data_IF_737930945321
#
_entry.id   IF_737930945321
#
_cell.length_a   1.000
_cell.length_b   1.000
_cell.length_c   1.000
_cell.angle_alpha   90.00
_cell.angle_beta   90.00
_cell.angle_gamma   90.00
#
_symmetry.space_group_name_H-M   'P 1'
#
loop_
_entity.id
_entity.type
_entity.pdbx_description
1 polymer ?
#
# COMPACT_ATOMS: atom_id res chain seq x y z
N UNK A 1 -13.60 10.04 14.65
CA UNK A 1 -13.37 8.57 14.08
C UNK A 1 -12.26 8.26 14.21
N UNK A 2 -11.28 6.86 14.69
CA UNK A 2 -9.94 7.00 14.85
C UNK A 2 -9.50 6.69 13.42
N UNK A 3 -8.00 6.98 12.84
CA UNK A 3 -7.35 7.03 11.79
C UNK A 3 -7.30 5.39 11.41
N UNK A 4 -7.30 5.32 10.35
CA UNK A 4 -6.70 3.47 9.82
C UNK A 4 -5.28 3.79 9.06
N UNK A 5 -4.72 3.07 10.28
CA UNK A 5 -3.03 3.08 10.09
C UNK A 5 -2.67 1.52 9.34
N UNK A 6 -2.24 1.87 7.80
CA UNK A 6 -1.71 0.74 7.06
C UNK A 6 -0.22 0.32 6.64
N UNK A 7 -0.09 -0.31 6.54
CA UNK A 7 1.78 -0.57 6.35
C UNK A 7 1.58 -1.52 5.28
N UNK A 8 2.39 -0.99 4.31
CA UNK A 8 2.37 -1.98 2.71
C UNK A 8 3.92 -2.66 3.07
N UNK A 9 4.26 -3.93 3.32
CA UNK A 9 5.39 -4.57 3.59
C UNK A 9 5.70 -5.58 2.83
N UNK A 10 6.57 -6.08 2.30
CA UNK A 10 7.29 -7.21 2.40
C UNK A 10 8.93 -7.15 1.87
N UNK A 11 9.57 -8.32 2.65
CA UNK A 11 10.77 -7.98 2.38
C UNK A 11 11.22 -8.33 0.94
N UNK A 12 10.64 -9.03 -0.01
CA UNK A 12 11.03 -9.43 -1.36
C UNK A 12 10.93 -7.91 -2.13
N UNK A 13 12.51 -7.61 -2.46
CA UNK A 13 12.42 -6.61 -3.75
C UNK A 13 11.13 -6.09 -4.45
N UNK A 14 11.06 -5.48 -5.46
CA UNK A 14 10.19 -5.30 -6.72
C UNK A 14 8.55 -6.19 -6.76
N UNK A 15 8.22 -6.18 -5.60
CA UNK A 15 6.63 -6.94 -5.16
C UNK A 15 5.77 -5.81 -5.46
N UNK A 16 5.85 -4.25 -5.19
CA UNK A 16 5.46 -3.30 -5.66
C UNK A 16 4.73 -2.34 -4.60
N UNK A 17 5.37 -2.52 -3.44
CA UNK A 17 5.03 -1.74 -2.22
C UNK A 17 4.26 -0.61 -2.46
N UNK A 18 5.36 0.64 -2.68
CA UNK A 18 5.51 1.79 -3.28
C UNK A 18 4.52 2.01 -3.99
N UNK A 19 4.30 1.50 -5.38
CA UNK A 19 3.28 1.39 -6.81
C UNK A 19 1.71 1.27 -5.74
N UNK A 20 1.64 0.22 -4.66
CA UNK A 20 0.33 -0.22 -4.28
C UNK A 20 -0.16 1.15 -3.45
N UNK A 21 1.21 1.45 -2.13
CA UNK A 21 0.69 2.73 -1.23
C UNK A 21 0.33 3.52 -2.09
N UNK A 22 0.88 4.03 -3.09
CA UNK A 22 0.63 5.18 -3.89
C UNK A 22 -0.54 5.19 -4.38
N UNK A 23 -0.82 4.62 -5.38
CA UNK A 23 -2.36 4.09 -5.60
C UNK A 23 -3.44 3.65 -4.89
N UNK A 24 -3.29 3.27 -3.29
CA UNK A 24 -4.36 3.97 -2.61
C UNK A 24 -4.66 4.50 -1.78
N UNK A 25 -3.45 5.93 -1.30
CA UNK A 25 -3.11 6.80 -0.89
C UNK A 25 -4.46 8.12 -1.72
N UNK A 26 -3.78 8.03 -2.95
CA UNK A 26 -4.90 8.39 -3.96
C UNK A 26 -5.95 8.15 -3.82
N UNK A 27 -6.27 6.90 -4.48
CA UNK A 27 -7.82 6.56 -4.56
C UNK A 27 -8.69 6.75 -3.01
N UNK A 28 -7.78 6.63 -1.87
CA UNK A 28 -8.58 6.92 -0.72
C UNK A 28 -8.81 8.70 -0.65
N UNK A 29 -8.02 9.41 -1.05
CA UNK A 29 -8.14 10.48 -1.09
C UNK A 29 -9.26 11.37 -2.48
N UNK A 30 -9.44 10.81 -3.34
CA UNK A 30 -10.14 10.76 -4.50
C UNK A 30 -11.68 10.19 -3.74
N UNK A 31 -11.91 9.28 -2.82
CA UNK A 31 -13.07 9.38 -1.95
C UNK A 31 -13.33 9.93 -1.46
N UNK A 32 -12.90 11.03 -0.99
CA UNK A 32 -13.06 12.22 -0.09
C UNK A 32 -11.99 11.55 1.65
N UNK A 33 -11.36 10.90 1.26
CA UNK A 33 -10.50 10.77 3.06
C UNK A 33 -9.23 11.97 2.97
N UNK A 34 -9.04 12.32 4.21
CA UNK A 34 -7.95 12.78 4.51
C UNK A 34 -6.88 11.89 4.74
N UNK A 35 -5.48 11.70 3.57
CA UNK A 35 -4.73 10.54 3.78
C UNK A 35 -3.49 11.29 3.42
N UNK A 36 -2.56 10.56 4.99
CA UNK A 36 -1.35 10.83 5.20
C UNK A 36 -0.26 9.72 4.39
N UNK A 37 0.88 9.65 3.84
CA UNK A 37 1.37 8.65 3.07
C UNK A 37 2.66 8.94 3.77
N UNK A 38 3.62 7.80 4.30
CA UNK A 38 4.73 7.74 5.28
C UNK A 38 5.79 6.86 4.28
N UNK A 39 6.87 7.71 3.64
CA UNK A 39 7.83 7.05 3.14
C UNK A 39 8.71 6.50 3.98
N UNK A 40 9.20 5.40 4.46
CA UNK A 40 10.00 5.01 5.47
C UNK A 40 11.63 4.58 4.52
N UNK A 41 11.12 4.35 3.18
CA UNK A 41 12.51 3.60 2.41
C UNK A 41 13.56 4.58 2.15
N UNK A 42 14.60 4.17 2.44
CA UNK A 42 15.66 4.84 2.48
C UNK A 42 15.98 5.29 0.59
N UNK A 43 15.35 4.67 -0.14
CA UNK A 43 15.42 4.94 -1.85
C UNK A 43 14.40 5.95 -1.91
N UNK A 44 13.49 6.67 -1.11
CA UNK A 44 12.54 7.48 -1.27
C UNK A 44 12.10 7.31 -2.50
N UNK A 45 11.69 6.40 -2.70
CA UNK A 45 10.83 5.91 -4.37
C UNK A 45 9.48 6.77 -4.28
N UNK A 46 8.52 6.94 -3.13
CA UNK A 46 6.85 7.61 -3.01
C UNK A 46 7.80 9.18 -3.34
N UNK A 47 8.46 9.85 -2.23
CA UNK A 47 8.54 10.66 -1.85
C UNK A 47 9.36 11.57 -3.41
N UNK A 48 9.96 10.95 -4.24
CA UNK A 48 10.33 11.01 -5.72
C UNK A 48 8.81 11.52 -6.70
N UNK A 49 8.40 10.27 -6.46
CA UNK A 49 6.78 10.24 -6.92
C UNK A 49 6.02 11.56 -6.74
N UNK A 50 6.33 11.98 -5.44
CA UNK A 50 5.23 13.02 -5.23
C UNK A 50 6.36 14.60 -5.36
N UNK A 51 7.19 14.53 -5.36
CA UNK A 51 7.78 15.68 -5.86
C UNK A 51 7.84 15.77 -7.66
N UNK A 52 7.55 14.70 -8.03
CA UNK A 52 7.43 15.10 -9.52
C UNK A 52 5.64 15.44 -9.51
N UNK A 53 5.42 15.18 -8.65
CA UNK A 53 3.65 15.53 -8.62
C UNK A 53 3.18 16.91 -8.60
N UNK A 54 4.15 17.56 -7.22
CA UNK A 54 4.45 18.69 -6.80
C UNK A 54 4.39 19.65 -8.06
N UNK A 55 5.92 19.40 -9.15
CA UNK A 55 6.53 20.26 -9.83
C UNK A 55 5.31 20.20 -11.30
N UNK A 56 4.58 19.06 -11.98
CA UNK A 56 4.04 19.44 -12.21
C UNK A 56 2.87 19.94 -12.40
N UNK A 57 2.55 20.53 -10.65
CA UNK A 57 1.45 21.57 -10.54
C UNK A 57 0.17 20.56 -10.13
N UNK A 58 -0.17 19.22 -10.32
CA UNK A 58 -0.85 18.29 -9.97
C UNK A 58 -1.47 18.68 -8.56
N UNK A 59 -2.57 19.28 -8.46
CA UNK A 59 -3.57 19.70 -7.33
C UNK A 59 -3.59 18.07 -6.40
N UNK A 60 -3.39 17.73 -5.11
CA UNK A 60 -3.43 17.01 -4.21
C UNK A 60 -5.03 16.64 -4.14
N UNK A 61 -5.91 15.68 -4.32
CA UNK A 61 -7.13 15.18 -3.91
C UNK A 61 -7.34 16.00 -2.77
N UNK A 62 -8.97 16.54 -2.89
CA UNK A 62 -9.51 17.36 -1.62
C UNK A 62 -10.13 16.40 -0.40
N UNK A 63 -9.81 16.22 0.68
CA UNK A 63 -10.77 15.67 1.46
C UNK A 63 -12.06 16.13 1.27
N UNK A 64 -13.50 15.51 1.51
CA UNK A 64 -14.58 15.73 1.56
C UNK A 64 -15.28 16.47 3.34
N UNK A 65 -14.20 16.58 4.02
CA UNK A 65 -14.43 17.20 5.34
C UNK A 65 -13.50 18.28 5.69
N UNK A 66 -12.83 18.86 4.70
CA UNK A 66 -11.89 20.37 4.73
C UNK A 66 -10.40 19.80 5.39
N UNK A 67 -10.51 18.73 5.42
CA UNK A 67 -9.20 18.04 6.17
C UNK A 67 -8.04 17.80 4.96
N UNK A 68 -7.18 18.18 5.25
CA UNK A 68 -5.81 18.12 3.69
C UNK A 68 -5.86 17.03 3.27
N UNK A 69 -6.30 16.94 2.37
CA UNK A 69 -6.32 15.30 1.17
C UNK A 69 -5.08 14.45 1.52
N UNK A 70 -4.61 14.83 0.55
CA UNK A 70 -3.16 13.79 0.24
C UNK A 70 -1.89 14.48 0.71
N UNK A 71 -1.02 13.86 1.08
CA UNK A 71 0.33 14.57 1.82
C UNK A 71 1.09 13.45 2.04
N UNK A 72 2.26 13.81 1.58
CA UNK A 72 3.70 12.71 1.62
C UNK A 72 4.64 13.20 2.59
N UNK A 73 5.34 12.36 3.56
CA UNK A 73 6.22 12.56 4.34
C UNK A 73 7.00 11.60 4.51
N UNK A 74 8.68 12.28 4.40
CA UNK A 74 9.96 11.20 4.36
C UNK A 74 10.12 11.34 5.96
N UNK A 75 9.97 10.22 6.89
CA UNK A 75 10.63 9.98 8.13
C UNK A 75 11.33 8.61 8.01
N UNK A 76 12.67 9.09 8.87
CA UNK A 76 13.49 7.62 8.89
C UNK A 76 13.64 7.75 10.23
N UNK A 77 13.94 6.47 10.92
CA UNK A 77 14.72 5.62 12.10
C UNK A 77 13.22 6.02 13.04
N UNK A 78 14.12 5.89 14.35
CA UNK A 78 13.33 5.82 15.69
C UNK A 78 12.18 7.08 15.68
N UNK A 79 11.59 7.92 14.61
CA UNK A 79 10.88 8.84 15.06
C UNK A 79 9.56 8.20 14.28
N UNK A 80 9.72 7.24 13.73
CA UNK A 80 8.36 6.74 12.88
C UNK A 80 6.98 6.43 13.37
N UNK A 81 7.13 5.81 14.90
CA UNK A 81 6.07 5.58 15.94
C UNK A 81 5.45 6.91 16.00
N UNK A 82 6.48 8.14 16.19
CA UNK A 82 5.75 9.44 16.77
C UNK A 82 4.90 9.65 15.92
N UNK A 83 5.46 10.37 14.59
CA UNK A 83 5.17 10.93 14.00
C UNK A 83 3.91 10.06 12.80
N UNK A 84 3.79 8.59 13.09
CA UNK A 84 2.50 8.27 12.36
C UNK A 84 1.69 8.46 13.84
N UNK A 85 1.89 8.34 14.24
CA UNK A 85 0.65 8.49 15.81
C UNK A 85 0.33 10.14 15.92
N UNK A 86 0.97 11.30 15.22
CA UNK A 86 0.80 12.38 15.04
C UNK A 86 -0.21 12.71 14.32
N UNK A 87 0.45 12.42 13.41
CA UNK A 87 -0.70 12.11 11.61
C UNK A 87 -1.88 11.33 11.48
N UNK A 88 -2.24 10.62 12.64
CA UNK A 88 -3.52 9.39 12.78
C UNK A 88 -4.32 10.45 13.24
N UNK A 89 -3.90 11.60 14.26
CA UNK A 89 -4.51 12.62 14.73
C UNK A 89 -5.69 13.72 13.63
N UNK A 90 -4.93 13.88 12.79
CA UNK A 90 -5.08 15.05 11.78
C UNK A 90 -6.15 14.11 10.70
N UNK A 91 -5.75 12.93 9.99
CA UNK A 91 -5.88 12.24 8.88
C UNK A 91 -7.18 11.63 9.43
N UNK A 92 -7.37 10.36 8.24
CA UNK A 92 -8.64 9.40 8.36
C UNK A 92 -8.13 8.41 8.12
N UNK A 93 -6.70 8.39 7.25
CA UNK A 93 -5.88 7.43 6.39
C UNK A 93 -4.47 7.58 6.54
N UNK A 94 -3.29 6.66 7.54
CA UNK A 94 -2.41 7.05 7.02
C UNK A 94 -1.52 5.76 6.62
N UNK A 95 -1.14 6.03 5.72
CA UNK A 95 -0.24 4.78 4.72
C UNK A 95 1.03 4.75 4.87
N UNK A 96 1.89 3.57 5.03
CA UNK A 96 3.32 3.66 5.33
C UNK A 96 3.74 2.41 4.82
N UNK A 97 4.86 3.49 3.60
CA UNK A 97 5.28 2.74 2.70
C UNK A 97 7.05 1.94 3.50
N UNK A 98 7.15 0.74 3.28
CA UNK A 98 8.18 0.44 4.02
C UNK A 98 9.12 -0.21 3.33
N UNK A 99 10.48 -0.25 3.63
CA UNK A 99 11.87 -0.30 2.86
C UNK A 99 11.64 -2.95 2.57
N UNK A 100 12.24 -2.96 1.59
CA UNK A 100 12.59 -4.20 1.88
C UNK A 100 14.01 -4.57 2.68
N UNK A 101 14.08 -5.33 3.26
CA UNK A 101 15.05 -6.08 4.12
C UNK A 101 15.70 -5.24 4.90
N UNK A 102 15.05 -4.43 5.63
CA UNK A 102 15.24 -3.50 7.26
C UNK A 102 14.47 -3.69 7.66
N UNK A 103 15.12 -4.70 8.79
CA UNK A 103 13.99 -5.88 9.43
C UNK A 103 13.32 -4.69 10.95
N UNK A 104 14.57 -3.54 11.52
CA UNK A 104 14.04 -2.49 12.11
C UNK A 104 13.11 -1.36 12.25
N UNK A 105 12.91 -0.77 10.95
CA UNK A 105 12.25 0.06 10.12
C UNK A 105 10.56 -0.78 9.61
N UNK A 106 11.19 -1.89 9.32
CA UNK A 106 9.96 -2.47 8.72
C UNK A 106 9.56 -3.63 10.27
N UNK A 107 9.73 -3.24 11.26
CA UNK A 107 9.09 -4.05 12.35
C UNK A 107 8.67 -2.57 13.09
N UNK A 108 9.06 -1.45 12.89
CA UNK A 108 8.25 -0.38 13.42
C UNK A 108 7.38 -0.42 12.59
N UNK A 109 7.10 -0.12 11.25
CA UNK A 109 6.01 0.17 10.61
C UNK A 109 4.85 -0.90 10.82
N UNK A 110 5.64 -2.45 10.75
CA UNK A 110 4.13 -3.04 11.21
C UNK A 110 3.51 -3.15 12.47
N UNK A 111 4.24 -2.87 13.29
CA UNK A 111 3.74 -2.34 14.91
C UNK A 111 3.35 -1.30 14.79
N UNK A 112 3.10 -0.35 14.08
CA UNK A 112 2.35 0.87 14.22
C UNK A 112 1.14 0.69 13.58
N UNK A 113 0.90 -0.15 12.54
CA UNK A 113 -0.04 0.00 11.91
C UNK A 113 -1.53 -1.08 12.20
N UNK A 114 -2.37 -1.00 12.17
CA UNK A 114 -3.52 -1.99 12.46
C UNK A 114 -3.75 -2.75 10.88
N UNK A 115 -3.56 -2.49 9.84
CA UNK A 115 -3.18 -3.98 8.83
C UNK A 115 -2.13 -3.70 8.01
N UNK A 116 -1.21 -4.83 7.60
CA UNK A 116 -0.33 -5.02 6.92
C UNK A 116 -0.77 -5.32 5.69
N UNK A 117 -0.20 -4.61 4.81
CA UNK A 117 -0.97 -5.03 3.44
C UNK A 117 0.22 -5.52 2.74
N UNK A 118 0.25 -6.86 1.78
CA UNK A 118 1.38 -7.84 1.63
C UNK A 118 1.18 -8.04 -0.01
N UNK A 119 1.95 -7.32 -0.61
CA UNK A 119 1.86 -7.10 -1.99
C UNK A 119 2.73 -8.40 -2.69
N UNK A 120 2.53 -9.37 -3.35
CA UNK A 120 3.25 -10.71 -3.78
C UNK A 120 2.65 -10.94 -5.38
N UNK A 121 3.64 -11.27 -6.28
CA UNK A 121 2.77 -11.57 -7.44
C UNK A 121 2.91 -13.59 -7.65
N UNK A 122 2.18 -13.47 -8.02
CA UNK A 122 1.60 -15.29 -8.03
C UNK A 122 2.83 -15.83 -9.03
N UNK A 123 3.82 -16.00 -8.05
CA UNK A 123 5.00 -16.94 -8.20
C UNK A 123 5.50 -18.02 -6.70
N UNK A 124 6.11 -19.08 -7.02
CA UNK A 124 7.15 -19.29 -6.17
C UNK A 124 7.85 -18.51 -4.93
N UNK A 125 8.53 -17.52 -5.81
CA UNK A 125 9.29 -17.21 -5.22
C UNK A 125 9.25 -16.10 -4.29
N UNK A 126 8.01 -15.23 -4.36
CA UNK A 126 6.71 -14.57 -4.08
C UNK A 126 6.65 -15.28 -2.89
N UNK A 127 5.78 -16.36 -3.10
CA UNK A 127 5.28 -17.26 -1.91
C UNK A 127 6.19 -17.30 -1.13
N UNK A 128 7.80 -17.97 -0.81
CA UNK A 128 8.33 -18.35 0.37
C UNK A 128 8.95 -16.63 0.57
N UNK A 129 8.98 -16.35 -0.02
CA UNK A 129 9.34 -14.72 0.58
C UNK A 129 8.71 -14.16 1.59
N UNK A 130 7.07 -14.56 1.32
CA UNK A 130 6.15 -14.00 2.00
C UNK A 130 5.87 -14.08 3.43
N UNK A 131 6.32 -15.17 3.65
CA UNK A 131 6.42 -16.34 5.13
C UNK A 131 7.58 -15.20 6.18
N UNK A 132 8.67 -14.79 6.05
CA UNK A 132 9.01 -14.01 6.99
C UNK A 132 8.34 -12.86 6.97
N UNK A 133 7.34 -11.99 6.08
CA UNK A 133 6.50 -11.13 6.26
C UNK A 133 5.31 -11.41 6.98
N UNK A 134 4.38 -12.53 6.79
CA UNK A 134 3.94 -12.58 7.71
C UNK A 134 4.51 -12.91 9.41
N UNK A 135 5.17 -13.77 9.61
CA UNK A 135 5.95 -14.21 10.35
C UNK A 135 6.09 -12.30 11.20
N UNK A 136 6.66 -11.58 10.59
CA UNK A 136 7.08 -10.55 11.33
C UNK A 136 5.96 -9.64 11.52
N UNK A 137 4.72 -9.99 10.68
CA UNK A 137 3.14 -9.67 11.01
C UNK A 137 2.77 -10.08 12.32
N UNK A 138 2.60 -11.31 12.31
CA UNK A 138 2.60 -12.12 13.33
C UNK A 138 3.39 -12.03 14.88
N UNK A 139 4.66 -11.83 14.60
CA UNK A 139 5.61 -11.80 15.93
C UNK A 139 4.89 -9.89 16.52
N UNK A 140 4.61 -9.08 15.93
CA UNK A 140 4.16 -8.14 16.27
C UNK A 140 2.51 -7.71 16.40
N UNK A 141 1.84 -8.77 16.62
CA UNK A 141 0.01 -8.75 16.50
C UNK A 141 -0.57 -8.02 15.98
N UNK A 142 0.20 -7.77 14.20
CA UNK A 142 -0.99 -7.01 13.32
C UNK A 142 -0.97 -8.39 12.47
N UNK A 143 -2.63 -7.65 12.38
CA UNK A 143 -3.15 -8.60 11.20
C UNK A 143 -2.57 -8.35 9.71
N UNK A 144 -2.50 -9.45 8.66
CA UNK A 144 -2.59 -9.04 7.67
C UNK A 144 -2.99 -9.91 6.39
N UNK A 145 -2.70 -8.79 5.72
CA UNK A 145 -3.52 -8.86 3.84
C UNK A 145 -2.91 -9.50 2.94
N UNK A 146 -2.74 -10.23 2.30
CA UNK A 146 -2.35 -10.89 1.30
C UNK A 146 -2.43 -10.14 0.01
N UNK A 147 -1.82 -9.50 -0.97
CA UNK A 147 -2.80 -8.77 -2.13
C UNK A 147 -1.78 -9.71 -3.63
N UNK A 148 -2.73 -10.36 -4.20
CA UNK A 148 -1.83 -10.54 -5.57
C UNK A 148 -1.96 -9.53 -6.26
N UNK A 149 -0.49 -9.24 -6.63
CA UNK A 149 -0.01 -7.62 -8.14
C UNK A 149 0.52 -8.61 -8.94
N UNK A 150 0.61 -7.78 -10.06
CA UNK A 150 0.65 -8.30 -11.24
C UNK A 150 0.69 -9.42 -12.08
N UNK A 151 -1.03 -10.14 -11.22
CA UNK A 151 -1.50 -11.06 -12.08
C UNK A 151 -1.27 -11.02 -13.44
N UNK A 152 -0.83 -11.96 -14.36
CA UNK A 152 -0.93 -12.54 -15.80
C UNK A 152 -2.02 -12.57 -15.87
N UNK A 153 -2.72 -12.42 -17.05
CA UNK A 153 -3.60 -12.39 -18.09
C UNK A 153 -3.67 -14.10 -17.39
N UNK A 154 -4.85 -14.97 -17.68
CA UNK A 154 -5.54 -15.72 -17.74
C UNK A 154 -4.23 -17.22 -17.63
N UNK A 155 -3.69 -16.74 -15.91
CA UNK A 155 -3.11 -17.41 -15.23
C UNK A 155 -3.53 -18.67 -14.23
N UNK A 156 -3.27 -19.82 -14.82
CA UNK A 156 -3.98 -20.95 -14.14
C UNK A 156 -3.22 -21.03 -12.68
N UNK A 157 -1.93 -20.49 -12.47
CA UNK A 157 -1.07 -20.50 -11.75
C UNK A 157 -1.86 -19.71 -10.37
N UNK A 158 -2.33 -18.68 -10.58
CA UNK A 158 -3.10 -18.08 -9.62
C UNK A 158 -3.71 -18.56 -8.76
N UNK A 159 -4.94 -19.68 -9.05
CA UNK A 159 -5.60 -20.57 -7.88
C UNK A 159 -4.68 -21.05 -7.15
N UNK A 160 -3.94 -21.90 -7.85
CA UNK A 160 -3.02 -22.53 -7.38
C UNK A 160 -2.12 -22.20 -6.00
N UNK A 161 -1.91 -21.14 -6.29
CA UNK A 161 -0.99 -20.12 -5.36
C UNK A 161 -2.03 -19.13 -4.46
N UNK A 162 -3.09 -18.93 -4.65
CA UNK A 162 -4.59 -18.56 -3.83
C UNK A 162 -4.95 -19.78 -2.62
N UNK A 163 -4.88 -21.11 -3.33
CA UNK A 163 -5.07 -22.08 -2.41
C UNK A 163 -4.15 -22.30 -1.44
N UNK A 164 -2.70 -22.90 -1.96
CA UNK A 164 -1.19 -22.46 -1.12
C UNK A 164 -1.64 -21.75 0.31
N UNK A 165 -1.78 -20.15 -0.29
CA UNK A 165 -1.83 -19.07 0.47
C UNK A 165 -2.70 -19.40 1.73
N UNK A 166 -4.12 -19.98 1.20
CA UNK A 166 -5.17 -19.92 2.20
C UNK A 166 -4.61 -21.00 3.11
N UNK A 167 -3.83 -22.31 3.25
CA UNK A 167 -3.17 -23.36 3.47
C UNK A 167 -2.41 -22.74 4.59
N UNK A 168 -1.20 -21.97 4.58
CA UNK A 168 -1.00 -20.89 5.02
C UNK A 168 -1.93 -20.32 6.70
N UNK A 169 -2.86 -20.37 6.64
CA UNK A 169 -3.72 -19.63 7.49
C UNK A 169 -4.05 -18.01 6.42
N UNK A 170 -3.43 -17.49 6.00
CA UNK A 170 -3.19 -16.35 5.60
C UNK A 170 -4.66 -15.53 5.02
N UNK A 171 -4.79 -14.44 5.24
CA UNK A 171 -5.71 -13.58 4.27
C UNK A 171 -5.63 -13.32 3.45
N UNK A 172 -5.92 -13.75 2.41
CA UNK A 172 -6.04 -13.12 0.92
C UNK A 172 -7.06 -12.40 0.29
N UNK A 173 -6.62 -11.15 0.21
CA UNK A 173 -7.77 -10.35 -1.07
C UNK A 173 -8.42 -10.48 -1.80
N UNK A 174 -9.57 -10.53 -2.30
CA UNK A 174 -10.38 -10.93 -3.42
C UNK A 174 -10.10 -9.94 -4.21
N UNK A 175 -9.60 -8.69 -3.98
CA UNK A 175 -9.57 -7.60 -5.04
C UNK A 175 -7.74 -8.24 -5.49
N UNK A 176 -7.45 -8.36 -6.35
CA UNK A 176 -6.36 -8.40 -7.53
C UNK A 176 -6.08 -7.39 -8.33
N UNK A 177 -4.91 -7.23 -8.55
CA UNK A 177 -3.98 -6.52 -9.08
C UNK A 177 -3.88 -7.06 -9.89
N UNK A 178 -4.30 -6.48 -11.67
CA UNK A 178 -3.70 -7.12 -12.87
C UNK A 178 -2.16 -6.81 -13.60
N UNK A 179 -1.58 -7.39 -13.92
CA UNK A 179 -0.04 -6.89 -15.13
C UNK A 179 -0.31 -5.51 -15.71
N UNK A 180 -0.64 -4.44 -15.12
CA UNK A 180 -1.14 -3.32 -15.73
C UNK A 180 -0.99 -2.00 -16.03
N UNK A 181 0.54 -2.01 -17.36
CA UNK A 181 1.05 -0.27 -17.62
C UNK A 181 0.40 0.26 -17.32
N UNK A 182 -0.54 0.77 -17.18
CA UNK A 182 -1.39 1.67 -16.71
C UNK A 182 -1.09 2.21 -15.14
N UNK A 183 -0.45 1.36 -14.64
CA UNK A 183 0.06 1.59 -13.10
C UNK A 183 1.21 2.21 -13.09
N UNK A 184 2.37 1.69 -14.00
CA UNK A 184 3.54 2.39 -13.81
C UNK A 184 3.64 3.76 -14.70
N UNK A 185 2.77 3.63 -15.90
CA UNK A 185 2.58 4.93 -16.70
C UNK A 185 1.79 6.35 -15.87
N UNK A 186 1.27 5.95 -14.86
CA UNK A 186 0.67 6.88 -14.17
C UNK A 186 1.50 7.66 -13.15
N UNK A 187 1.94 6.71 -12.70
CA UNK A 187 3.05 7.44 -11.22
C UNK A 187 4.18 8.38 -12.41
N UNK A 188 4.46 7.86 -13.83
CA UNK A 188 5.20 8.38 -14.34
C UNK A 188 5.00 9.88 -14.68
N UNK A 189 3.69 10.20 -14.50
CA UNK A 189 2.53 11.32 -14.48
C UNK A 189 2.44 12.20 -13.35
N UNK A 190 3.62 11.56 -12.56
CA UNK A 190 2.46 11.73 -10.82
C UNK A 190 1.26 11.45 -10.23
N UNK A 191 0.54 11.21 -10.97
CA UNK A 191 -0.65 10.42 -10.79
C UNK A 191 -1.01 9.25 -10.34
N UNK A 192 -2.01 9.11 -9.48
CA UNK A 192 -2.81 7.76 -9.09
C UNK A 192 -3.14 7.06 -9.95
N UNK A 193 -3.40 6.05 -10.67
CA UNK A 193 -4.13 5.27 -11.74
C UNK A 193 -5.80 5.48 -11.68
N UNK A 194 -6.23 5.66 -10.66
CA UNK A 194 -7.44 6.42 -10.54
C UNK A 194 -8.11 7.79 -10.81
N UNK A 195 -6.77 8.76 -11.36
CA UNK A 195 -6.65 9.54 -11.41
C UNK A 195 -6.46 9.87 -13.22
N UNK A 196 -5.37 9.13 -13.48
CA UNK A 196 -4.85 8.67 -14.55
C UNK A 196 -5.95 7.91 -15.89
N UNK A 197 -6.32 6.99 -15.89
CA UNK A 197 -7.49 6.00 -16.19
C UNK A 197 -8.45 6.00 -15.30
N UNK A 198 -9.94 6.75 -15.10
CA UNK A 198 -10.97 7.12 -14.44
C UNK A 198 -11.36 5.61 -14.54
N UNK A 199 -11.83 5.35 -15.74
CA UNK A 199 -13.09 3.92 -15.89
C UNK A 199 -11.99 2.83 -16.79
N UNK A 200 -11.20 2.64 -16.00
CA UNK A 200 -10.04 1.64 -16.70
C UNK A 200 -10.20 0.34 -15.40
N UNK A 201 -9.71 -0.84 -16.18
CA UNK A 201 -9.48 -1.91 -15.52
C UNK A 201 -9.15 -1.82 -13.81
N UNK A 202 -7.35 -1.24 -14.73
CA UNK A 202 -6.61 -0.90 -13.07
C UNK A 202 -6.95 0.40 -11.95
N UNK A 203 -7.99 1.26 -12.63
CA UNK A 203 -8.56 1.64 -11.63
C UNK A 203 -9.61 1.08 -10.47
N UNK A 204 -10.45 0.38 -11.32
CA UNK A 204 -11.43 -0.62 -10.43
C UNK A 204 -10.95 -1.44 -9.64
N UNK A 205 -9.98 -1.82 -10.29
CA UNK A 205 -8.89 -3.02 -9.52
C UNK A 205 -8.27 -2.54 -8.03
N UNK A 206 -7.87 -1.20 -8.28
CA UNK A 206 -7.05 -0.07 -6.86
C UNK A 206 -8.47 0.11 -6.16
N UNK A 207 -9.72 0.29 -6.97
CA UNK A 207 -10.89 1.14 -5.66
C UNK A 207 -11.60 -0.55 -4.87
N UNK A 208 -11.14 -1.37 -5.25
CA UNK A 208 -12.14 -2.38 -4.80
C UNK A 208 -10.72 -3.08 -3.51
N UNK A 209 -9.65 -2.56 -3.83
CA UNK A 209 -9.03 -3.02 -2.81
C UNK A 209 -8.95 -2.15 -1.90
N UNK A 210 -8.73 -0.92 -2.44
CA UNK A 210 -8.71 0.53 -1.41
C UNK A 210 -10.19 0.18 -0.41
N UNK A 211 -11.19 -0.29 -1.14
CA UNK A 211 -12.45 -0.61 0.01
C UNK A 211 -12.22 -1.32 1.01
N UNK A 212 -11.52 -2.87 0.21
CA UNK A 212 -11.63 -4.36 1.15
C UNK A 212 -10.12 -3.99 2.58
N UNK A 213 -9.39 -3.17 1.78
CA UNK A 213 -7.87 -2.84 3.21
C UNK A 213 -9.12 -1.89 3.85
N UNK A 214 -9.80 -1.07 3.55
CA UNK A 214 -10.31 -0.33 4.91
C UNK A 214 -11.18 -1.00 5.95
N UNK A 215 -11.99 -1.93 5.30
CA UNK A 215 -12.96 -3.02 5.77
C UNK A 215 -11.93 -3.91 6.64
N UNK A 216 -10.76 -4.16 5.96
CA UNK A 216 -10.17 -5.04 7.09
C UNK A 216 -9.20 -4.66 8.00
N UNK A 217 -8.78 -3.29 7.91
CA UNK A 217 -8.38 -2.68 9.35
C UNK A 217 -8.92 -1.98 9.90
N UNK A 218 -10.09 -2.44 10.24
CA UNK A 218 -11.21 -2.35 11.15
C UNK A 218 -12.35 -1.68 11.53
#
# INVERSE_FOLDING_TARGET
>A
MTARIVTVAQQKGGAGKTTVAAHLAVAWAEAGRSVAVVDIDPQGSLSAWWAMREEMGIPAPHGARGRGGLSVHRITGWRTANEVDKLARDHDVVVIDSPPHAETEAKIAVRSAHLVVVPLQPSPMDFWATRATLDLAAGEGTAALLVLNRVPPRATLTGAMVARLNELGARVAKAQLGNRVALAAALLEGLGVTEYQRSGAASAEIRALAAEVLAAAG
#
